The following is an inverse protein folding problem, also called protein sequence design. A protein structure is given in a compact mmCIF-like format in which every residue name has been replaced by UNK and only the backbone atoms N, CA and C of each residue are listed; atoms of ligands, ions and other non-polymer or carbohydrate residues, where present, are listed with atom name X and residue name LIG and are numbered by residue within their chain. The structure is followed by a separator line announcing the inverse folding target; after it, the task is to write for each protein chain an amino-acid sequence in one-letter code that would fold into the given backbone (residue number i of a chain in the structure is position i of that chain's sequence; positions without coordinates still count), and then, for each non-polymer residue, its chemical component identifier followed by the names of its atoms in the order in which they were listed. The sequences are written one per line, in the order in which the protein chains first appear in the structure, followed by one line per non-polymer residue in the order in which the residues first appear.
data_IF_516700963750
#
_entry.id   IF_516700963750
#
_cell.length_a   1.000
_cell.length_b   1.000
_cell.length_c   1.000
_cell.angle_alpha   90.00
_cell.angle_beta   90.00
_cell.angle_gamma   90.00
#
_symmetry.space_group_name_H-M   'P 1'
#
loop_
_entity.id
_entity.type
_entity.pdbx_description
1 polymer ?
#
# COMPACT_ATOMS: atom_id res chain seq x y z
N UNK A 1 15.90 -10.12 7.47
CA UNK A 1 14.85 -9.67 6.56
C UNK A 1 13.56 -10.49 6.79
N UNK A 2 12.88 -9.44 7.90
CA UNK A 2 11.18 -9.75 8.82
C UNK A 2 10.41 -8.59 8.31
N UNK A 3 10.70 -7.83 7.78
CA UNK A 3 9.96 -6.52 7.54
C UNK A 3 9.04 -6.68 6.32
N UNK A 4 9.23 -7.51 5.16
CA UNK A 4 8.56 -8.04 4.02
C UNK A 4 7.29 -8.85 4.75
N UNK A 5 7.73 -9.85 5.60
CA UNK A 5 7.13 -10.58 5.94
C UNK A 5 5.59 -9.82 6.51
N UNK A 6 5.43 -9.12 7.46
CA UNK A 6 4.42 -8.92 7.85
C UNK A 6 3.45 -7.89 6.89
N UNK A 7 3.95 -7.70 5.74
CA UNK A 7 3.16 -6.97 4.51
C UNK A 7 2.71 -7.83 3.65
N UNK A 8 3.55 -9.00 3.24
CA UNK A 8 3.55 -9.81 1.53
C UNK A 8 2.97 -11.44 2.38
N UNK A 9 1.78 -12.02 2.66
CA UNK A 9 1.16 -13.37 2.27
C UNK A 9 -0.65 -13.04 2.53
N UNK A 10 -1.35 -13.95 1.24
CA UNK A 10 -1.46 -14.86 0.43
C UNK A 10 -2.37 -15.24 -0.12
N UNK A 11 -2.22 -15.66 -1.54
CA UNK A 11 -3.37 -16.23 -2.26
C UNK A 11 -4.79 -16.87 -2.22
N UNK A 12 -5.83 -16.33 -2.39
CA UNK A 12 -6.99 -17.34 -3.57
C UNK A 12 -7.60 -18.40 -3.13
N UNK A 13 -8.92 -18.23 -2.96
CA UNK A 13 -9.93 -18.98 -3.97
C UNK A 13 -11.73 -18.88 -3.05
N UNK A 14 -12.23 -18.20 -4.50
CA UNK A 14 -13.48 -18.72 -4.89
C UNK A 14 -15.03 -18.39 -5.04
N UNK A 15 -15.27 -17.38 -5.38
CA UNK A 15 -16.60 -17.42 -5.92
C UNK A 15 -18.02 -17.02 -4.76
N UNK A 16 -18.81 -16.08 -5.07
CA UNK A 16 -19.07 -15.16 -5.78
C UNK A 16 -20.32 -14.32 -5.30
N UNK A 17 -20.40 -13.48 -6.24
CA UNK A 17 -21.98 -12.68 -6.58
C UNK A 17 -22.34 -11.59 -4.89
N UNK A 18 -22.38 -10.44 -4.97
CA UNK A 18 -23.34 -9.54 -4.69
C UNK A 18 -22.97 -8.66 -3.24
N UNK A 19 -22.61 -7.32 -4.42
CA UNK A 19 -22.96 -5.96 -3.70
C UNK A 19 -21.47 -5.65 -2.76
N UNK A 20 -21.91 -4.01 -2.38
CA UNK A 20 -21.51 -3.55 -0.79
C UNK A 20 -20.20 -3.67 -0.41
N UNK A 21 -19.01 -3.53 -0.72
CA UNK A 21 -17.71 -3.83 0.01
C UNK A 21 -17.66 -2.35 0.50
N UNK A 22 -17.76 -2.35 2.33
CA UNK A 22 -17.31 -1.85 2.58
C UNK A 22 -15.92 -1.61 3.07
N UNK A 23 -15.46 -0.14 2.99
CA UNK A 23 -14.15 0.66 3.04
C UNK A 23 -13.80 -0.62 4.62
N UNK A 24 -14.15 -1.04 5.70
CA UNK A 24 -14.20 -1.97 6.48
C UNK A 24 -14.49 -3.49 6.25
N UNK A 25 -13.75 -4.12 5.68
CA UNK A 25 -13.70 -5.32 5.62
C UNK A 25 -12.83 -6.36 6.91
N UNK A 26 -13.59 -6.54 7.54
CA UNK A 26 -12.63 -7.34 8.85
C UNK A 26 -12.25 -9.05 8.31
N UNK A 27 -11.31 -9.25 8.17
CA UNK A 27 -11.22 -10.57 7.96
C UNK A 27 -9.96 -11.06 9.21
N UNK A 28 -10.31 -12.05 10.14
CA UNK A 28 -9.39 -12.68 10.94
C UNK A 28 -8.88 -13.93 10.38
N UNK A 29 -7.92 -13.99 9.96
CA UNK A 29 -6.88 -15.06 9.14
C UNK A 29 -5.83 -15.05 9.77
N UNK A 30 -5.57 -14.68 11.23
CA UNK A 30 -4.55 -15.02 11.60
C UNK A 30 -4.04 -16.30 12.30
N UNK A 31 -3.73 -17.29 12.17
CA UNK A 31 -3.06 -18.65 12.82
C UNK A 31 -2.74 -17.83 13.98
N UNK A 32 -3.33 -18.45 15.27
CA UNK A 32 -2.81 -18.33 16.81
C UNK A 32 -1.54 -18.07 16.77
N UNK A 33 -0.73 -19.00 16.45
CA UNK A 33 0.72 -18.71 17.16
C UNK A 33 1.32 -17.24 16.33
N UNK A 34 0.47 -17.18 15.47
CA UNK A 34 1.07 -15.70 14.96
C UNK A 34 0.60 -14.62 16.04
N UNK A 35 -0.57 -14.97 16.42
CA UNK A 35 -0.97 -13.65 17.75
C UNK A 35 0.27 -14.02 18.78
N UNK A 36 0.87 -14.96 18.87
CA UNK A 36 1.93 -15.30 20.27
C UNK A 36 2.99 -14.66 19.92
N UNK A 37 3.73 -14.44 19.00
CA UNK A 37 4.69 -13.87 18.78
C UNK A 37 5.06 -12.32 19.12
N UNK A 38 6.05 -12.47 20.24
CA UNK A 38 6.45 -10.72 20.87
C UNK A 38 7.71 -10.48 19.52
N UNK A 39 7.99 -9.21 19.22
CA UNK A 39 8.86 -8.41 18.87
C UNK A 39 9.63 -7.57 19.91
N UNK A 40 10.69 -7.88 20.18
CA UNK A 40 11.41 -7.21 21.21
C UNK A 40 12.41 -6.23 20.99
N UNK A 41 12.66 -6.37 18.99
CA UNK A 41 13.70 -5.19 18.78
C UNK A 41 12.48 -3.78 18.35
N UNK A 42 13.00 -2.53 18.44
CA UNK A 42 12.58 -1.38 18.09
C UNK A 42 12.69 -1.69 16.32
N UNK A 43 11.79 -1.24 15.64
CA UNK A 43 12.01 -1.11 14.29
C UNK A 43 12.30 -0.24 13.54
N UNK A 44 12.72 -0.14 12.36
CA UNK A 44 12.94 1.20 11.88
C UNK A 44 11.72 1.40 10.90
N UNK A 45 11.19 2.69 10.60
CA UNK A 45 10.04 3.00 9.95
C UNK A 45 10.68 2.75 8.90
N UNK A 46 9.34 2.61 7.75
CA UNK A 46 9.33 1.81 6.42
C UNK A 46 8.58 2.97 5.51
N UNK A 47 9.60 3.22 4.57
CA UNK A 47 8.78 3.60 3.17
C UNK A 47 8.13 3.22 2.11
N UNK A 48 6.97 2.81 2.16
CA UNK A 48 5.84 1.95 1.26
C UNK A 48 5.87 2.60 0.03
N UNK A 49 6.14 1.52 -0.97
CA UNK A 49 5.86 2.20 -2.55
C UNK A 49 5.28 1.31 -3.59
N UNK A 50 4.11 2.03 -3.96
CA UNK A 50 2.89 1.21 -4.69
C UNK A 50 2.75 1.85 -5.90
N UNK A 51 3.31 0.83 -7.33
CA UNK A 51 3.20 1.21 -8.66
C UNK A 51 1.65 0.98 -8.95
N UNK A 52 1.34 2.26 -9.82
CA UNK A 52 -0.05 1.82 -10.10
C UNK A 52 -0.19 2.85 -11.56
N UNK A 53 -0.99 2.01 -12.72
CA UNK A 53 -1.28 2.51 -14.05
C UNK A 53 -3.10 2.03 -14.58
N UNK A 54 -3.37 3.12 -14.39
CA UNK A 54 -4.84 3.44 -14.90
C UNK A 54 -5.79 2.23 -13.88
N UNK A 55 -5.31 2.37 -12.21
CA UNK A 55 -5.69 1.82 -11.70
C UNK A 55 -7.18 2.13 -11.22
N UNK A 56 -8.34 1.75 -10.83
CA UNK A 56 -9.64 1.83 -10.39
C UNK A 56 -9.67 2.43 -9.15
N UNK A 57 -10.02 4.22 -8.92
CA UNK A 57 -10.25 4.62 -7.82
C UNK A 57 -10.28 4.04 -6.97
N UNK A 58 -11.51 3.42 -6.35
CA UNK A 58 -11.91 2.57 -5.12
C UNK A 58 -10.72 1.52 -4.53
N UNK A 59 -10.30 0.90 -5.66
CA UNK A 59 -9.24 0.18 -5.35
C UNK A 59 -8.00 0.61 -4.75
N UNK A 60 -7.31 1.89 -5.10
CA UNK A 60 -6.01 2.49 -5.06
C UNK A 60 -6.17 2.76 -3.72
N UNK A 61 -7.51 3.79 -3.67
CA UNK A 61 -7.58 4.13 -2.04
C UNK A 61 -8.15 3.03 -1.08
N UNK A 62 -8.42 2.24 -1.34
CA UNK A 62 -8.87 0.67 -0.78
C UNK A 62 -7.26 0.21 0.39
N UNK A 63 -6.64 0.20 -1.04
CA UNK A 63 -5.21 0.35 -0.64
C UNK A 63 -4.26 0.80 0.29
N UNK A 64 -4.71 2.04 0.00
CA UNK A 64 -4.25 3.32 0.90
C UNK A 64 -4.78 3.42 2.25
N UNK A 65 -5.96 3.19 2.31
CA UNK A 65 -6.48 3.31 3.29
C UNK A 65 -6.05 1.88 4.56
N UNK A 66 -5.90 0.66 4.29
CA UNK A 66 -5.60 -0.30 4.94
C UNK A 66 -4.72 -0.08 5.11
N UNK A 67 -3.59 0.36 4.60
CA UNK A 67 -2.29 0.73 4.91
C UNK A 67 -2.40 1.16 6.01
N UNK A 68 -2.56 2.44 6.15
CA UNK A 68 -3.07 3.51 7.07
C UNK A 68 -3.38 3.01 8.55
N UNK A 69 -4.80 2.78 7.92
CA UNK A 69 -5.90 2.41 9.52
C UNK A 69 -5.16 0.85 10.14
N UNK A 70 -4.13 -0.59 9.11
CA UNK A 70 -4.18 -1.51 9.69
C UNK A 70 -2.41 -1.63 9.95
N UNK A 71 -1.68 -0.68 9.93
CA UNK A 71 -0.25 -0.33 10.10
C UNK A 71 0.39 0.34 11.38
N UNK A 72 1.14 0.19 12.22
CA UNK A 72 1.52 0.73 13.54
C UNK A 72 1.86 2.08 12.96
N UNK A 73 1.48 3.44 13.39
CA UNK A 73 1.94 4.91 12.76
C UNK A 73 3.33 4.85 12.96
N UNK A 74 3.79 4.63 13.64
CA UNK A 74 5.34 4.69 14.01
C UNK A 74 6.09 3.96 12.87
N UNK A 75 5.54 2.77 12.34
CA UNK A 75 6.29 1.80 10.96
C UNK A 75 6.15 2.46 9.68
N UNK A 76 5.40 3.13 9.88
CA UNK A 76 4.72 4.05 8.50
C UNK A 76 5.32 5.38 8.17
N UNK A 77 6.54 5.50 7.77
CA UNK A 77 7.32 6.70 7.15
C UNK A 77 6.10 7.49 6.49
N UNK A 78 6.51 6.97 5.15
CA UNK A 78 5.82 7.69 4.03
C UNK A 78 5.10 6.53 3.36
N UNK A 79 4.15 6.78 2.77
CA UNK A 79 3.54 6.20 1.17
C UNK A 79 3.36 7.07 0.13
N UNK A 80 4.23 6.13 -0.84
CA UNK A 80 4.72 7.16 -1.97
C UNK A 80 3.80 6.24 -3.27
N UNK A 81 2.88 6.75 -3.84
CA UNK A 81 2.10 6.54 -4.83
C UNK A 81 2.91 6.63 -6.36
N UNK A 82 3.63 5.97 -7.09
CA UNK A 82 4.27 5.64 -8.03
C UNK A 82 3.23 5.93 -9.29
N UNK A 83 2.80 7.00 -10.08
CA UNK A 83 2.11 6.92 -11.05
C UNK A 83 2.76 6.80 -12.54
N UNK A 84 2.58 5.45 -12.81
CA UNK A 84 3.27 5.19 -14.28
C UNK A 84 2.44 5.81 -15.32
N UNK A 85 2.84 6.83 -15.48
CA UNK A 85 1.75 7.62 -16.88
C UNK A 85 0.61 7.04 -16.82
N UNK A 86 -0.49 7.06 -15.90
CA UNK A 86 -1.57 7.28 -16.02
C UNK A 86 -2.35 7.88 -17.31
N UNK A 87 -3.69 7.29 -17.48
CA UNK A 87 -4.11 7.82 -18.39
C UNK A 87 -5.60 8.61 -17.98
N UNK A 88 -6.19 8.00 -16.95
CA UNK A 88 -7.45 8.21 -16.50
C UNK A 88 -7.53 9.52 -15.79
N UNK A 89 -8.37 10.72 -16.07
CA UNK A 89 -8.94 11.72 -15.32
C UNK A 89 -8.65 11.56 -13.79
N UNK A 90 -9.57 10.74 -13.44
CA UNK A 90 -9.35 10.59 -11.72
C UNK A 90 -7.89 10.44 -11.45
N UNK A 91 -7.43 10.21 -11.56
CA UNK A 91 -5.86 9.77 -11.40
C UNK A 91 -4.81 10.93 -10.87
N UNK A 92 -5.76 11.97 -12.01
CA UNK A 92 -4.67 13.34 -11.55
C UNK A 92 -5.03 14.02 -10.89
N UNK A 93 -5.36 15.38 -10.88
CA UNK A 93 -5.68 16.17 -10.09
C UNK A 93 -6.73 15.86 -9.35
N UNK A 94 -7.80 14.91 -9.10
CA UNK A 94 -8.56 14.88 -8.09
C UNK A 94 -7.54 13.92 -7.01
N UNK A 95 -7.04 12.92 -7.76
CA UNK A 95 -6.33 11.66 -6.63
C UNK A 95 -4.83 12.99 -6.03
N UNK A 96 -4.58 13.68 -6.43
CA UNK A 96 -3.56 14.82 -5.57
C UNK A 96 -4.70 15.78 -4.92
N UNK A 97 -5.40 15.86 -4.81
CA UNK A 97 -6.62 16.60 -4.27
C UNK A 97 -6.67 15.87 -2.98
N UNK A 98 -7.13 14.71 -2.84
CA UNK A 98 -7.47 13.36 -1.91
C UNK A 98 -5.96 13.12 -1.37
N UNK A 99 -5.17 13.03 -1.64
CA UNK A 99 -3.94 12.18 -1.16
C UNK A 99 -3.22 13.32 -0.41
N UNK A 100 -3.21 14.46 -0.80
CA UNK A 100 -3.31 16.07 0.10
C UNK A 100 -3.84 16.11 1.51
N UNK A 101 -4.89 15.46 1.75
CA UNK A 101 -6.05 15.32 2.99
C UNK A 101 -5.13 14.17 3.53
N UNK A 102 -4.82 13.24 3.21
CA UNK A 102 -4.07 11.97 4.19
C UNK A 102 -2.29 12.70 4.61
N UNK A 103 -2.10 12.18 5.83
CA UNK A 103 -0.74 12.44 6.28
C UNK A 103 -0.07 11.34 5.76
N UNK A 104 0.93 11.78 5.24
CA UNK A 104 2.70 11.04 4.90
C UNK A 104 2.43 10.31 3.49
N UNK A 105 1.48 10.56 2.69
CA UNK A 105 1.09 9.99 1.12
C UNK A 105 2.02 11.20 0.68
N UNK A 106 2.88 10.60 -0.58
CA UNK A 106 2.98 11.52 -1.51
C UNK A 106 2.78 10.47 -3.23
N UNK A 107 2.86 11.48 -4.46
CA UNK A 107 2.54 11.23 -5.53
C UNK A 107 3.86 11.24 -6.08
N UNK A 108 4.68 10.27 -6.81
CA UNK A 108 5.33 10.68 -7.50
C UNK A 108 5.01 9.72 -9.05
N UNK A 109 5.03 11.20 -10.18
CA UNK A 109 4.86 10.54 -11.46
C UNK A 109 5.85 10.65 -12.38
N UNK A 110 5.51 9.52 -13.80
CA UNK A 110 6.58 9.41 -14.60
C UNK A 110 6.20 10.13 -16.01
N UNK A 111 6.90 11.00 -16.47
CA UNK A 111 6.40 11.62 -17.74
C UNK A 111 6.24 10.76 -19.01
N UNK A 112 6.47 9.36 -18.89
CA UNK A 112 6.36 8.34 -19.84
C UNK A 112 5.65 6.58 -19.16
N UNK A 113 5.11 6.15 -19.90
CA UNK A 113 5.12 4.67 -19.48
C UNK A 113 5.86 3.98 -19.01
N UNK A 114 6.90 3.52 -18.49
CA UNK A 114 8.04 3.20 -17.71
C UNK A 114 8.26 1.41 -17.50
N UNK A 115 7.33 1.40 -17.29
CA UNK A 115 7.03 -0.29 -16.50
C UNK A 115 7.09 -0.36 -15.56
N UNK A 116 6.86 -1.58 -14.21
CA UNK A 116 6.73 -1.96 -12.99
C UNK A 116 8.22 -1.34 -12.70
N UNK A 117 9.09 -1.88 -13.04
CA UNK A 117 10.44 -2.16 -12.56
C UNK A 117 11.05 -0.62 -12.40
N UNK A 118 10.94 0.29 -13.38
CA UNK A 118 11.35 1.68 -13.47
C UNK A 118 10.90 2.29 -12.49
N UNK A 119 9.21 2.32 -12.60
CA UNK A 119 8.38 2.74 -11.78
C UNK A 119 8.77 2.31 -9.98
N UNK A 120 8.97 0.99 -9.66
CA UNK A 120 9.57 0.47 -8.44
C UNK A 120 10.93 1.21 -8.08
N UNK A 121 11.90 1.77 -9.24
CA UNK A 121 12.72 2.52 -9.16
C UNK A 121 13.08 3.69 -8.45
N UNK A 122 11.79 4.44 -9.58
CA UNK A 122 11.16 5.80 -9.22
C UNK A 122 11.18 6.07 -8.03
N UNK A 123 10.01 5.35 -7.84
CA UNK A 123 9.69 5.43 -6.14
C UNK A 123 10.68 5.14 -5.07
N UNK A 124 11.78 4.45 -5.33
CA UNK A 124 12.68 4.03 -4.62
C UNK A 124 14.06 4.90 -4.09
N UNK A 125 14.03 5.88 -5.58
CA UNK A 125 14.82 7.19 -5.41
C UNK A 125 13.85 8.08 -4.70
N UNK A 126 12.64 8.45 -4.81
CA UNK A 126 12.03 9.11 -3.61
C UNK A 126 11.56 8.97 -2.51
N UNK A 127 11.98 7.58 -2.01
CA UNK A 127 11.91 7.28 -0.56
C UNK A 127 13.16 7.50 0.61
N UNK A 128 12.65 8.10 1.54
CA UNK A 128 13.30 8.75 2.39
C UNK A 128 13.70 7.56 3.80
N UNK A 129 13.04 6.68 3.87
CA UNK A 129 12.84 5.74 4.86
C UNK A 129 13.98 4.78 4.99
N UNK A 130 15.01 4.14 5.89
CA UNK A 130 16.41 2.91 5.78
C UNK A 130 15.34 1.62 5.09
N UNK A 131 14.19 1.48 5.11
CA UNK A 131 13.63 -0.09 4.82
C UNK A 131 12.66 0.33 3.56
N UNK A 132 12.50 -0.34 2.47
CA UNK A 132 11.59 -0.11 1.39
C UNK A 132 10.55 -1.23 1.35
N UNK A 133 9.41 -0.73 1.20
CA UNK A 133 8.48 -1.90 1.26
C UNK A 133 7.59 -2.05 -0.29
N UNK A 134 7.89 -2.26 -1.06
CA UNK A 134 6.59 -2.54 -2.64
C UNK A 134 5.14 -3.46 -2.50
N UNK A 135 4.64 -2.39 -2.86
CA UNK A 135 3.12 -3.51 -2.54
C UNK A 135 2.24 -3.03 -3.89
N UNK A 136 1.77 -3.78 -4.19
CA UNK A 136 0.83 -3.58 -5.18
C UNK A 136 -0.48 -2.82 -5.36
N UNK A 137 -1.23 -2.24 -6.10
CA UNK A 137 -2.25 -1.02 -5.85
C UNK A 137 -3.75 -1.19 -5.32
N UNK A 138 -3.52 -2.66 -5.52
CA UNK A 138 -4.91 -3.24 -5.54
C UNK A 138 -5.01 -4.18 -4.11
N UNK A 139 -3.95 -4.26 -3.18
CA UNK A 139 -4.17 -4.82 -2.10
C UNK A 139 -4.81 -4.59 -0.74
N UNK A 140 -5.21 -5.16 0.08
CA UNK A 140 -5.54 -4.50 1.63
C UNK A 140 -5.22 -5.41 2.75
N UNK A 141 -4.10 -4.96 3.63
CA UNK A 141 -3.55 -4.82 4.88
C UNK A 141 -4.63 -5.97 5.35
N UNK A 142 -3.73 -6.46 6.26
CA UNK A 142 -4.18 -7.71 7.21
C UNK A 142 -3.70 -6.62 8.60
N UNK A 143 -4.27 -6.80 9.84
CA UNK A 143 -3.79 -6.47 11.24
C UNK A 143 -2.69 -7.36 11.78
N UNK A 144 -1.74 -7.18 11.65
CA UNK A 144 -0.52 -7.48 12.52
C UNK A 144 -0.82 -7.08 14.08
N UNK A 145 0.59 -7.73 14.46
CA UNK A 145 0.36 -7.24 16.40
C UNK A 145 2.05 -6.52 16.54
#
# INVERSE_FOLDING_TARGET
DLIVINIVKGLVSHISHLKQLSLEFYLPLSFSRCLDFKYTQKHEPASIILCFHNEAWSVLLRSVHSILDRSKSELVKEIILVDDASTMDHLKKPLEVYMNFLQKVKIVRAEERQGLIRARMLGAKAATGKVLVFLDSHIECTTGK
#
